data_IF_514716925538
#
_entry.id   IF_514716925538
#
_cell.length_a   1.000
_cell.length_b   1.000
_cell.length_c   1.000
_cell.angle_alpha   90.00
_cell.angle_beta   90.00
_cell.angle_gamma   90.00
#
_symmetry.space_group_name_H-M   'P 1'
#
loop_
_entity.id
_entity.type
_entity.pdbx_description
1 polymer ?
#
# COMPACT_ATOMS: atom_id res chain seq x y z
N UNK A 1 6.40 6.18 -13.84
CA UNK A 1 5.20 6.81 -13.88
C UNK A 1 5.75 7.81 -12.89
N UNK A 2 6.07 7.35 -11.64
CA UNK A 2 6.34 8.44 -10.66
C UNK A 2 7.43 9.75 -11.05
N UNK A 3 8.62 9.09 -11.72
CA UNK A 3 10.16 9.45 -11.71
C UNK A 3 9.48 11.17 -13.00
N UNK A 4 7.99 10.59 -13.68
CA UNK A 4 7.66 11.81 -14.75
C UNK A 4 6.91 13.03 -14.19
N UNK A 5 6.72 12.63 -13.03
CA UNK A 5 5.83 13.68 -12.22
C UNK A 5 6.96 15.03 -11.81
N UNK A 6 6.57 16.19 -12.30
CA UNK A 6 7.03 17.37 -11.61
C UNK A 6 6.97 17.64 -10.12
N UNK A 7 8.48 18.06 -9.39
CA UNK A 7 8.59 17.99 -8.17
C UNK A 7 9.01 19.42 -7.90
N UNK A 8 8.69 20.11 -6.28
CA UNK A 8 9.01 21.57 -6.16
C UNK A 8 10.10 21.39 -5.62
N UNK A 9 10.56 22.59 -5.52
CA UNK A 9 11.87 22.74 -4.61
C UNK A 9 12.46 22.13 -3.43
N UNK A 10 10.67 21.48 -3.05
CA UNK A 10 11.57 20.24 -1.99
C UNK A 10 11.09 18.57 -2.52
N UNK A 11 11.77 18.04 -2.15
CA UNK A 11 11.62 16.32 -2.73
C UNK A 11 10.34 15.83 -3.14
N UNK A 12 9.36 16.61 -2.83
CA UNK A 12 7.87 16.61 -2.97
C UNK A 12 7.83 16.33 -4.04
N UNK A 13 6.40 15.68 -4.85
CA UNK A 13 5.53 15.96 -5.53
C UNK A 13 4.64 17.06 -5.71
N UNK A 14 4.93 18.26 -7.04
CA UNK A 14 4.29 18.88 -7.37
C UNK A 14 2.67 18.61 -7.99
N UNK A 15 1.74 18.07 -6.99
CA UNK A 15 0.32 17.87 -7.97
C UNK A 15 0.26 18.70 -8.78
N UNK A 16 0.00 20.32 -8.71
CA UNK A 16 -0.47 21.29 -9.56
C UNK A 16 0.25 21.35 -10.70
N UNK A 17 1.10 21.44 -11.24
CA UNK A 17 2.04 21.61 -12.34
C UNK A 17 2.11 20.09 -12.85
N UNK A 18 1.35 19.01 -12.09
CA UNK A 18 1.53 17.69 -12.98
C UNK A 18 0.65 17.55 -14.03
N UNK A 19 1.13 16.83 -14.83
CA UNK A 19 -0.11 16.61 -16.36
C UNK A 19 -1.56 15.72 -15.73
N UNK A 20 -2.38 16.15 -15.56
CA UNK A 20 -3.82 15.56 -15.52
C UNK A 20 -3.80 13.95 -15.71
N UNK A 21 -3.70 13.87 -17.24
CA UNK A 21 -3.53 12.22 -17.84
C UNK A 21 -2.35 11.37 -17.09
N UNK A 22 -1.57 11.78 -16.92
CA UNK A 22 -0.48 11.25 -15.81
C UNK A 22 -0.90 11.32 -14.44
N UNK A 23 -1.85 11.88 -13.68
CA UNK A 23 -2.13 11.75 -12.27
C UNK A 23 -3.59 10.77 -12.21
N UNK A 24 -4.33 10.98 -13.72
CA UNK A 24 -5.36 9.76 -13.49
C UNK A 24 -5.15 8.50 -14.01
N UNK A 25 -4.29 8.19 -14.78
CA UNK A 25 -3.07 6.89 -14.61
C UNK A 25 -2.71 6.64 -14.00
N UNK A 26 -2.06 7.33 -12.63
CA UNK A 26 -1.77 7.21 -11.46
C UNK A 26 -2.55 6.78 -10.70
N UNK A 27 -3.36 7.39 -10.08
CA UNK A 27 -4.68 7.27 -9.36
C UNK A 27 -5.27 5.98 -9.84
N UNK A 28 -5.51 5.57 -11.09
CA UNK A 28 -6.25 4.08 -11.45
C UNK A 28 -5.21 2.85 -10.68
N UNK A 29 -3.36 3.02 -11.57
CA UNK A 29 -2.84 2.49 -10.44
C UNK A 29 -2.92 1.96 -9.52
N UNK A 30 -2.61 3.10 -8.91
CA UNK A 30 -2.26 3.23 -7.09
C UNK A 30 -3.82 2.45 -6.14
N UNK A 31 -4.73 2.56 -7.14
CA UNK A 31 -6.23 1.75 -6.60
C UNK A 31 -5.80 0.14 -6.99
N UNK A 32 -5.30 -0.37 -8.19
CA UNK A 32 -5.00 -1.68 -8.35
C UNK A 32 -4.25 -2.27 -7.29
N UNK A 33 -3.21 -1.15 -7.03
CA UNK A 33 -2.40 -1.64 -5.94
C UNK A 33 -2.63 -2.27 -4.37
N UNK A 34 -3.90 -1.39 -4.36
CA UNK A 34 -4.53 -1.64 -3.33
C UNK A 34 -5.11 -2.24 -3.24
N UNK A 35 -5.89 -3.06 -4.14
CA UNK A 35 -6.73 -3.95 -3.98
C UNK A 35 -5.96 -5.31 -4.12
N UNK A 36 -4.94 -5.27 -4.89
CA UNK A 36 -3.85 -6.53 -4.73
C UNK A 36 -3.29 -6.48 -3.23
N UNK A 37 -2.79 -5.22 -3.01
CA UNK A 37 -2.02 -5.35 -1.29
C UNK A 37 -3.59 -6.40 0.17
N UNK A 38 -4.67 -5.36 -0.38
CA UNK A 38 -5.96 -5.95 0.72
C UNK A 38 -5.93 -7.33 0.37
N UNK A 39 -5.81 -7.81 -0.72
CA UNK A 39 -5.81 -9.46 -0.86
C UNK A 39 -4.87 -10.35 -0.45
N UNK A 40 -3.34 -9.87 -0.52
CA UNK A 40 -2.24 -10.76 -0.03
C UNK A 40 -2.28 -9.59 1.36
N UNK A 41 -3.01 -9.17 2.08
CA UNK A 41 -2.89 -9.00 3.71
C UNK A 41 -4.10 -9.78 3.96
N UNK A 42 -5.05 -9.85 3.45
CA UNK A 42 -6.25 -11.03 3.86
C UNK A 42 -5.55 -12.46 3.36
N UNK A 43 -4.72 -12.28 2.81
CA UNK A 43 -4.24 -14.43 2.80
C UNK A 43 -3.19 -14.44 3.75
N UNK A 44 -2.58 -13.91 4.20
CA UNK A 44 -1.42 -13.57 5.35
C UNK A 44 -2.43 -13.47 6.70
N UNK A 45 -3.28 -12.70 6.66
CA UNK A 45 -4.74 -13.21 7.94
C UNK A 45 -5.03 -14.83 8.03
N UNK A 46 -5.54 -15.04 6.97
CA UNK A 46 -6.06 -16.15 6.83
C UNK A 46 -4.57 -17.80 7.45
N UNK A 47 -3.96 -17.07 6.68
CA UNK A 47 -2.24 -18.25 6.92
C UNK A 47 -1.82 -18.30 8.30
N UNK A 48 -2.06 -16.86 9.21
CA UNK A 48 -1.64 -17.13 10.49
C UNK A 48 -3.02 -17.59 11.16
N UNK A 49 -3.88 -17.20 11.18
CA UNK A 49 -5.45 -17.67 11.80
C UNK A 49 -5.45 -19.31 12.10
N UNK A 50 -4.95 -19.68 10.46
CA UNK A 50 -5.18 -21.57 10.56
C UNK A 50 -3.50 -22.25 11.30
N UNK A 51 -2.74 -21.13 11.51
CA UNK A 51 -1.47 -22.11 12.06
C UNK A 51 -2.17 -22.61 13.16
N UNK A 52 -1.32 -23.61 13.64
CA UNK A 52 -1.31 -24.46 14.39
C UNK A 52 -0.52 -24.64 15.86
N UNK A 53 -0.81 -23.81 16.55
CA UNK A 53 0.00 -24.35 17.94
C UNK A 53 -0.05 -25.55 18.73
N UNK A 54 0.36 -26.50 17.96
CA UNK A 54 1.47 -27.99 18.75
C UNK A 54 1.92 -27.66 19.73
N UNK A 55 1.55 -27.59 21.34
CA UNK A 55 1.80 -27.55 22.74
C UNK A 55 2.85 -28.44 22.65
N UNK A 56 3.12 -29.39 21.55
CA UNK A 56 4.03 -30.10 22.23
C UNK A 56 5.04 -31.26 21.60
N UNK A 57 6.22 -29.90 21.42
CA UNK A 57 7.01 -29.73 20.42
C UNK A 57 7.75 -28.19 20.74
N UNK A 58 8.87 -27.77 20.36
CA UNK A 58 9.87 -26.93 20.72
C UNK A 58 9.00 -25.43 19.85
N UNK A 59 8.26 -24.84 20.82
CA UNK A 59 7.11 -23.58 20.21
C UNK A 59 7.63 -22.19 20.15
N UNK A 60 8.94 -22.14 19.87
CA UNK A 60 9.48 -20.72 19.96
C UNK A 60 10.01 -20.78 18.10
N UNK A 61 9.89 -21.82 17.67
CA UNK A 61 9.75 -21.40 15.81
C UNK A 61 8.47 -20.55 15.69
N UNK A 62 7.26 -21.56 16.12
CA UNK A 62 5.99 -21.05 15.82
C UNK A 62 5.51 -19.56 16.11
N UNK A 63 6.01 -19.13 17.32
CA UNK A 63 5.96 -17.97 18.00
C UNK A 63 6.51 -16.95 17.25
N UNK A 64 7.78 -16.76 16.67
CA UNK A 64 8.78 -16.25 16.18
C UNK A 64 8.26 -15.47 14.95
N UNK A 65 7.62 -16.82 14.07
CA UNK A 65 6.86 -17.07 12.76
C UNK A 65 5.72 -15.80 12.82
N UNK A 66 4.77 -16.19 13.69
CA UNK A 66 3.26 -15.44 14.07
C UNK A 66 4.29 -13.77 14.20
N UNK A 67 4.95 -13.57 15.42
CA UNK A 67 5.57 -11.97 15.62
C UNK A 67 5.94 -11.52 14.54
N UNK A 68 6.60 -12.18 13.25
CA UNK A 68 7.61 -11.88 12.44
C UNK A 68 6.44 -11.70 11.49
N UNK A 69 5.46 -12.43 11.14
CA UNK A 69 4.13 -11.79 10.47
C UNK A 69 3.53 -10.87 10.41
N UNK A 70 2.95 -11.01 11.85
CA UNK A 70 2.39 -9.58 12.49
C UNK A 70 2.88 -8.52 12.49
N UNK A 71 4.63 -8.49 12.18
CA UNK A 71 5.21 -7.09 12.54
C UNK A 71 5.44 -6.68 10.67
N UNK A 72 5.56 -7.99 9.65
CA UNK A 72 4.78 -7.57 8.48
C UNK A 72 3.99 -6.95 7.91
N UNK A 73 3.04 -7.51 8.53
CA UNK A 73 1.31 -6.67 8.83
C UNK A 73 1.37 -5.12 9.00
N UNK A 74 2.01 -4.94 10.00
CA UNK A 74 1.55 -3.38 10.50
C UNK A 74 2.62 -2.66 9.59
N UNK A 75 3.91 -3.56 8.96
CA UNK A 75 4.51 -2.50 7.94
C UNK A 75 3.90 -2.80 6.42
N UNK A 76 3.00 -3.32 5.85
CA UNK A 76 1.97 -3.44 4.88
C UNK A 76 1.17 -2.79 5.12
N UNK A 77 0.54 -2.15 6.16
CA UNK A 77 -0.48 -1.45 6.54
C UNK A 77 0.07 0.03 6.15
N UNK A 78 1.14 0.11 6.80
CA UNK A 78 1.82 2.01 6.91
C UNK A 78 2.00 2.07 5.18
N UNK A 79 2.26 0.72 4.51
CA UNK A 79 2.47 1.46 3.25
C UNK A 79 0.97 1.48 2.35
N UNK A 80 -0.20 0.84 2.65
CA UNK A 80 -1.49 0.94 2.05
C UNK A 80 -1.93 2.02 2.34
N UNK A 81 -1.66 2.87 3.73
CA UNK A 81 -2.32 3.81 4.05
C UNK A 81 -1.04 5.35 2.80
N UNK A 82 0.46 4.84 2.99
CA UNK A 82 1.27 6.22 2.02
C UNK A 82 0.29 5.94 0.45
N UNK A 83 -0.06 4.99 -0.23
CA UNK A 83 -0.73 4.38 -1.05
C UNK A 83 -1.83 5.16 -1.42
N UNK A 84 -2.70 4.93 -0.43
CA UNK A 84 -4.18 5.97 -0.24
C UNK A 84 -4.28 7.14 -0.44
N UNK A 85 -2.99 7.69 0.26
CA UNK A 85 -2.94 8.99 0.44
C UNK A 85 -2.59 9.56 -0.78
N UNK A 86 -1.57 8.59 -1.48
CA UNK A 86 -1.08 9.16 -2.71
C UNK A 86 -2.34 9.31 -3.95
N UNK A 87 -3.52 8.17 -3.27
CA UNK A 87 -4.28 8.08 -5.11
C UNK A 87 -5.29 9.09 -4.70
N UNK A 88 -5.55 9.61 -3.23
CA UNK A 88 -6.75 10.36 -2.62
C UNK A 88 -5.72 11.98 -3.39
N UNK A 89 -4.67 12.36 -3.18
CA UNK A 89 -3.73 13.21 -3.97
C UNK A 89 -3.91 13.58 -5.78
N UNK A 90 -3.79 12.65 -5.86
CA UNK A 90 -3.90 12.60 -7.59
C UNK A 90 -5.64 13.16 -7.81
N UNK A 91 -6.33 12.67 -7.55
CA UNK A 91 -7.53 12.58 -7.59
C UNK A 91 -8.14 13.92 -7.13
N UNK A 92 -7.74 14.56 -6.41
CA UNK A 92 -7.57 15.80 -5.65
C UNK A 92 -7.69 17.00 -6.61
N UNK A 93 -6.55 16.76 -7.48
CA UNK A 93 -6.37 17.87 -8.53
C UNK A 93 -7.02 17.26 -9.93
N UNK A 94 -7.97 16.30 -9.62
CA UNK A 94 -8.59 16.46 -11.04
C UNK A 94 -9.70 16.90 -10.73
N UNK A 95 -10.56 17.22 -10.09
CA UNK A 95 -11.25 17.90 -10.00
C UNK A 95 -12.20 18.74 -10.48
N UNK A 96 -11.53 19.40 -11.23
CA UNK A 96 -12.27 20.12 -13.10
C UNK A 96 -11.53 19.66 -13.89
N UNK A 97 -10.80 18.42 -14.16
CA UNK A 97 -10.12 17.47 -15.33
C UNK A 97 -11.61 16.68 -15.69
N UNK A 98 -11.45 17.64 -17.25
CA UNK A 98 -12.63 16.75 -18.52
C UNK A 98 -11.56 15.99 -19.46
N UNK A 99 -11.49 14.74 -19.21
CA UNK A 99 -10.91 13.95 -20.26
C UNK A 99 -11.34 13.75 -21.54
#
# INVERSE_FOLDING_TARGET
MLCLLPKTADPRIDFAEADPELLLALASQLDLTLDCMHQGIAGLGVLLACFPLDDTGDAAAPRQSIASVGALLADLGQVLLYIHELSIACRSHLADYAP
#
